data_IF_155019098218
#
_entry.id   IF_155019098218
#
_cell.length_a   1.000
_cell.length_b   1.000
_cell.length_c   1.000
_cell.angle_alpha   90.00
_cell.angle_beta   90.00
_cell.angle_gamma   90.00
#
_symmetry.space_group_name_H-M   'P 1'
#
loop_
_entity.id
_entity.type
_entity.pdbx_description
1 polymer ?
#
# COMPACT_ATOMS: atom_id res chain seq x y z
N UNK A 1 62.62 -33.21 -21.32
CA UNK A 1 63.13 -31.49 -21.62
C UNK A 1 61.54 -31.21 -21.27
N UNK A 2 61.59 -30.49 -20.41
CA UNK A 2 60.58 -29.12 -19.54
C UNK A 2 58.79 -29.13 -20.06
N UNK A 3 58.16 -29.77 -19.04
CA UNK A 3 57.47 -29.54 -17.54
C UNK A 3 57.79 -28.33 -17.77
N UNK A 4 56.40 -27.31 -17.45
CA UNK A 4 55.99 -26.51 -16.73
C UNK A 4 54.64 -26.71 -16.30
N UNK A 5 54.51 -26.46 -15.04
CA UNK A 5 52.99 -27.18 -13.99
C UNK A 5 52.77 -25.70 -13.07
N UNK A 6 51.11 -25.21 -13.50
CA UNK A 6 50.85 -24.51 -12.21
C UNK A 6 48.89 -24.57 -12.40
N UNK A 7 48.28 -25.22 -11.71
CA UNK A 7 47.45 -25.35 -10.42
C UNK A 7 47.34 -24.48 -10.00
N UNK A 8 45.71 -24.20 -9.33
CA UNK A 8 44.90 -24.88 -8.61
C UNK A 8 43.50 -24.27 -8.43
N UNK A 9 42.96 -24.57 -7.82
CA UNK A 9 41.91 -25.19 -6.75
C UNK A 9 40.86 -23.42 -6.64
N UNK A 10 39.71 -23.31 -6.20
CA UNK A 10 38.75 -24.57 -5.37
C UNK A 10 37.60 -24.37 -5.99
N UNK A 11 36.83 -26.12 -5.31
CA UNK A 11 35.48 -25.60 -5.40
C UNK A 11 34.94 -25.26 -4.34
N UNK A 12 33.23 -24.95 -4.01
CA UNK A 12 32.12 -25.48 -3.16
C UNK A 12 30.97 -25.06 -3.97
N UNK A 13 30.44 -25.84 -4.36
CA UNK A 13 28.83 -26.50 -3.46
C UNK A 13 27.75 -25.34 -2.42
N UNK A 14 27.11 -25.40 -2.87
CA UNK A 14 25.57 -25.03 -2.11
C UNK A 14 24.41 -25.57 -3.36
N UNK A 15 24.05 -26.60 -3.37
CA UNK A 15 22.14 -27.75 -2.87
C UNK A 15 21.56 -26.57 -3.30
N UNK A 16 20.84 -27.07 -4.23
CA UNK A 16 19.28 -26.91 -5.62
C UNK A 16 18.79 -27.68 -4.01
N UNK A 17 17.06 -27.71 -3.65
CA UNK A 17 16.02 -27.80 -2.99
C UNK A 17 14.99 -28.25 -4.07
N UNK A 18 14.94 -29.03 -4.84
CA UNK A 18 13.51 -29.35 -5.50
C UNK A 18 12.03 -29.76 -4.79
N UNK A 19 11.04 -28.82 -5.20
CA UNK A 19 9.59 -29.71 -5.53
C UNK A 19 8.80 -30.37 -4.30
N UNK A 20 8.01 -29.90 -4.09
CA UNK A 20 6.72 -31.08 -4.16
C UNK A 20 5.33 -30.80 -4.20
N UNK A 21 4.85 -31.06 -5.12
CA UNK A 21 3.57 -30.44 -5.40
C UNK A 21 2.75 -31.69 -4.71
N UNK A 22 0.84 -31.40 -4.80
CA UNK A 22 0.15 -31.99 -4.39
C UNK A 22 -0.55 -31.33 -4.71
N UNK A 23 -1.46 -32.12 -5.83
CA UNK A 23 -2.75 -31.70 -6.00
C UNK A 23 -3.63 -33.18 -5.72
N UNK A 24 -4.76 -33.12 -5.54
CA UNK A 24 -6.21 -34.30 -5.15
C UNK A 24 -7.58 -33.67 -5.10
N UNK A 25 -8.31 -33.40 -5.57
CA UNK A 25 -9.92 -34.08 -6.00
C UNK A 25 -10.79 -33.70 -4.49
N UNK A 26 -12.15 -33.22 -5.12
CA UNK A 26 -13.48 -33.38 -4.90
C UNK A 26 -14.14 -34.11 -4.09
N UNK A 27 -14.94 -33.98 -3.28
CA UNK A 27 -15.96 -34.64 -2.47
C UNK A 27 -16.96 -33.58 -1.66
N UNK A 28 -17.91 -33.19 -1.81
CA UNK A 28 -19.03 -32.30 -1.42
C UNK A 28 -19.85 -33.01 -0.22
N UNK A 29 -20.36 -32.58 0.90
CA UNK A 29 -21.89 -32.22 0.82
C UNK A 29 -22.29 -32.16 2.76
N UNK A 30 -22.83 -30.64 2.59
CA UNK A 30 -23.73 -30.47 4.08
C UNK A 30 -23.25 -30.01 5.64
N UNK A 31 -23.70 -28.72 5.84
CA UNK A 31 -24.62 -29.06 7.36
C UNK A 31 -23.63 -27.90 8.12
N UNK A 32 -24.18 -27.25 9.25
CA UNK A 32 -23.47 -26.31 9.99
C UNK A 32 -23.37 -27.08 11.18
N UNK A 33 -22.50 -26.50 11.35
CA UNK A 33 -22.40 -26.50 13.22
C UNK A 33 -21.73 -25.38 14.04
N UNK A 34 -22.10 -25.25 15.22
CA UNK A 34 -22.02 -24.16 15.89
C UNK A 34 -20.47 -23.56 16.42
N UNK A 35 -19.56 -22.44 16.37
CA UNK A 35 -18.33 -21.92 16.93
C UNK A 35 -18.51 -22.16 18.71
N UNK A 36 -17.90 -22.73 19.41
CA UNK A 36 -17.77 -22.49 21.08
C UNK A 36 -16.56 -22.38 21.36
N UNK A 37 -16.13 -21.30 22.21
CA UNK A 37 -14.31 -20.73 22.02
C UNK A 37 -14.22 -21.75 23.48
N UNK A 38 -12.89 -21.95 23.86
CA UNK A 38 -12.61 -22.99 24.73
C UNK A 38 -11.12 -21.80 24.90
N UNK A 39 -11.12 -21.01 26.52
CA UNK A 39 -9.88 -20.43 27.22
C UNK A 39 -8.55 -21.59 27.52
N UNK A 40 -7.52 -21.26 27.26
CA UNK A 40 -6.47 -21.96 27.90
C UNK A 40 -6.10 -21.47 29.36
N UNK A 41 -5.27 -22.95 30.00
CA UNK A 41 -5.04 -23.09 31.65
C UNK A 41 -3.62 -21.97 31.78
N UNK A 42 -4.05 -21.30 33.28
CA UNK A 42 -3.05 -20.70 34.27
C UNK A 42 -2.47 -21.91 34.75
N UNK A 43 -1.12 -21.57 35.45
CA UNK A 43 -0.77 -22.31 36.68
C UNK A 43 -0.72 -21.40 38.06
N UNK A 44 -0.96 -21.38 38.73
CA UNK A 44 -1.12 -21.81 40.51
C UNK A 44 0.37 -21.71 41.15
N UNK A 45 -0.16 -21.26 42.66
CA UNK A 45 0.67 -20.51 43.11
C UNK A 45 1.29 -21.89 44.75
N UNK A 46 2.27 -21.32 45.11
CA UNK A 46 3.09 -22.19 46.20
C UNK A 46 2.99 -20.96 47.79
N UNK A 47 2.38 -21.39 48.91
CA UNK A 47 2.14 -20.68 49.92
C UNK A 47 2.81 -21.36 51.34
N UNK A 48 3.08 -20.35 52.02
CA UNK A 48 2.82 -20.17 53.05
C UNK A 48 4.44 -21.10 54.42
N UNK A 49 5.00 -20.63 54.97
CA UNK A 49 4.88 -20.67 56.52
C UNK A 49 5.95 -20.13 57.23
N UNK A 50 4.76 -19.35 58.21
CA UNK A 50 5.20 -18.30 59.55
C UNK A 50 5.94 -19.79 60.55
N UNK A 51 6.91 -18.67 61.07
CA UNK A 51 6.86 -18.33 63.06
C UNK A 51 7.67 -17.27 63.68
N UNK A 52 7.26 -16.73 64.35
CA UNK A 52 7.59 -16.31 65.86
C UNK A 52 8.69 -16.03 66.30
N UNK A 53 9.18 -14.58 67.12
CA UNK A 53 9.99 -13.94 67.75
C UNK A 53 10.81 -14.37 69.05
N UNK A 54 11.37 -14.36 69.78
CA UNK A 54 12.03 -13.90 71.06
C UNK A 54 13.17 -12.58 71.21
N UNK A 55 12.85 -11.76 72.04
CA UNK A 55 13.55 -10.77 73.11
C UNK A 55 14.34 -10.12 72.98
N UNK A 56 15.13 -8.68 73.02
CA UNK A 56 15.79 -7.79 73.50
C UNK A 56 17.01 -8.32 74.37
N UNK A 57 17.85 -7.29 74.35
CA UNK A 57 17.86 -6.24 75.68
C UNK A 57 18.45 -4.83 74.99
N UNK A 58 18.00 -3.71 75.14
CA UNK A 58 18.57 -2.35 75.38
C UNK A 58 19.98 -1.87 75.49
N UNK A 59 20.24 -1.11 74.30
CA UNK A 59 21.54 0.11 74.49
C UNK A 59 20.51 1.53 74.48
N UNK A 60 20.35 1.85 75.31
CA UNK A 60 20.49 3.30 75.16
C UNK A 60 22.14 4.47 74.70
N UNK A 61 22.04 4.40 73.37
CA UNK A 61 22.65 5.93 73.37
C UNK A 61 22.32 7.32 72.50
N UNK A 62 22.46 8.43 73.13
CA UNK A 62 22.34 10.05 72.97
C UNK A 62 23.58 9.85 72.37
N UNK A 63 22.73 10.22 70.44
CA UNK A 63 23.28 10.56 69.59
C UNK A 63 22.48 11.82 68.43
N UNK A 64 23.58 12.68 69.04
CA UNK A 64 23.24 14.11 68.90
C UNK A 64 22.89 14.62 67.03
N UNK A 65 21.97 14.94 66.93
CA UNK A 65 21.44 15.07 65.46
C UNK A 65 22.17 16.42 64.76
N UNK A 66 23.53 15.50 63.80
CA UNK A 66 24.20 15.97 63.10
C UNK A 66 23.80 16.12 61.77
N UNK A 67 22.34 16.26 61.21
CA UNK A 67 22.17 16.30 59.76
C UNK A 67 22.76 16.34 58.77
N UNK A 68 23.30 15.31 57.91
CA UNK A 68 24.41 15.26 56.95
C UNK A 68 23.64 14.99 56.12
N UNK A 69 23.80 16.39 55.17
CA UNK A 69 22.90 16.73 54.09
C UNK A 69 23.25 15.57 52.88
N UNK A 70 21.92 15.09 52.03
CA UNK A 70 22.20 13.83 52.01
C UNK A 70 22.71 14.35 50.49
N UNK A 71 23.54 13.26 49.61
CA UNK A 71 24.46 13.95 48.22
C UNK A 71 23.14 14.43 47.72
N UNK A 72 24.03 15.78 47.20
CA UNK A 72 23.16 16.19 45.56
C UNK A 72 22.89 15.27 44.59
N UNK A 73 21.77 14.84 44.36
CA UNK A 73 21.35 14.29 43.37
C UNK A 73 21.84 14.93 41.76
N UNK A 74 23.71 14.81 41.85
CA UNK A 74 24.13 15.14 40.53
C UNK A 74 23.96 14.38 39.49
N UNK A 75 22.43 13.93 38.88
CA UNK A 75 22.52 13.43 37.68
C UNK A 75 23.11 14.80 36.92
N UNK A 76 24.23 14.07 36.08
CA UNK A 76 24.34 15.21 34.91
C UNK A 76 23.32 16.17 34.12
N UNK A 77 24.05 17.41 33.64
CA UNK A 77 22.52 17.66 32.61
C UNK A 77 22.63 17.04 31.50
N UNK A 78 21.10 17.07 30.67
CA UNK A 78 21.30 15.94 29.44
C UNK A 78 22.25 16.85 28.62
N UNK A 79 22.80 16.45 27.63
CA UNK A 79 23.40 16.78 26.86
C UNK A 79 22.62 18.01 25.85
N UNK A 80 23.36 19.19 26.04
CA UNK A 80 22.72 20.24 25.03
C UNK A 80 23.34 20.13 23.63
N UNK A 81 22.52 19.76 22.90
CA UNK A 81 22.36 19.70 22.01
C UNK A 81 21.53 21.16 21.20
N UNK A 82 22.91 21.57 19.94
CA UNK A 82 23.11 22.53 19.25
C UNK A 82 22.02 22.31 18.18
N UNK A 83 21.13 23.76 18.11
CA UNK A 83 20.42 23.63 16.93
C UNK A 83 20.91 25.26 16.07
N UNK A 84 21.35 24.84 15.22
CA UNK A 84 21.84 26.16 14.05
C UNK A 84 21.67 26.17 12.68
N UNK A 85 22.19 27.26 12.42
CA UNK A 85 22.17 27.38 10.70
C UNK A 85 20.55 27.32 10.33
N UNK A 86 20.61 26.74 9.20
CA UNK A 86 19.58 26.95 7.82
C UNK A 86 18.38 25.38 8.69
N UNK A 87 18.75 24.25 9.33
CA UNK A 87 18.16 23.64 10.06
C UNK A 87 17.43 24.63 11.32
N UNK A 88 18.47 25.33 12.29
CA UNK A 88 17.78 25.74 13.42
C UNK A 88 16.84 26.95 12.85
N UNK A 89 17.10 27.95 11.90
CA UNK A 89 16.06 28.61 11.40
C UNK A 89 14.66 28.78 10.88
N UNK A 90 14.19 27.04 10.80
CA UNK A 90 13.58 26.15 10.43
C UNK A 90 13.07 25.64 11.58
N UNK A 91 13.41 25.02 12.49
CA UNK A 91 13.25 25.23 13.82
C UNK A 91 12.38 25.66 14.53
N UNK A 92 13.30 27.34 14.49
CA UNK A 92 12.23 28.24 14.84
C UNK A 92 11.00 29.20 14.52
N UNK A 93 10.89 28.46 13.02
CA UNK A 93 10.17 29.18 12.19
C UNK A 93 8.79 28.36 12.69
N UNK A 94 9.07 26.95 12.51
CA UNK A 94 8.03 25.76 12.75
C UNK A 94 7.39 25.87 14.18
N UNK A 95 8.21 27.05 15.33
CA UNK A 95 7.44 27.23 16.44
C UNK A 95 8.53 26.29 17.58
N UNK A 96 9.70 25.77 16.99
CA UNK A 96 10.58 25.46 17.87
C UNK A 96 9.96 24.21 18.61
N UNK A 97 10.27 23.82 19.67
CA UNK A 97 10.00 22.72 21.05
C UNK A 97 8.62 22.55 21.05
N UNK A 98 7.60 23.58 20.86
CA UNK A 98 6.00 23.34 20.96
C UNK A 98 5.74 22.50 19.88
N UNK A 99 6.60 22.69 18.23
CA UNK A 99 5.67 22.09 17.37
C UNK A 99 6.98 20.72 17.41
N UNK A 100 8.06 20.80 17.36
CA UNK A 100 8.69 19.66 17.23
C UNK A 100 9.44 18.86 18.15
N UNK A 101 9.25 19.30 19.00
CA UNK A 101 10.00 18.71 20.89
C UNK A 101 11.13 19.24 20.76
N UNK A 102 12.24 18.54 21.99
CA UNK A 102 13.37 19.00 21.87
C UNK A 102 14.27 18.10 20.89
N UNK A 103 15.23 18.59 21.04
CA UNK A 103 16.35 17.91 19.80
C UNK A 103 17.21 16.53 20.29
N UNK A 104 17.21 15.23 19.70
CA UNK A 104 18.09 14.17 19.89
C UNK A 104 19.06 14.03 20.20
N UNK A 105 20.06 14.76 18.99
CA UNK A 105 21.45 15.07 18.67
C UNK A 105 21.73 16.17 18.22
N UNK A 106 22.90 16.76 17.92
CA UNK A 106 23.52 17.49 17.12
C UNK A 106 23.38 17.29 15.36
N UNK A 107 23.03 18.85 14.53
CA UNK A 107 23.21 18.54 13.26
C UNK A 107 23.87 17.65 12.15
N UNK A 108 23.81 16.31 12.02
CA UNK A 108 24.57 15.34 11.30
C UNK A 108 24.49 15.57 9.62
N UNK A 109 25.73 15.77 8.91
CA UNK A 109 26.11 16.72 7.64
C UNK A 109 26.17 14.98 6.63
N UNK A 110 25.90 14.05 7.11
CA UNK A 110 26.21 12.60 6.02
C UNK A 110 25.39 12.72 4.84
N UNK A 111 24.50 13.15 4.34
CA UNK A 111 23.08 13.10 3.55
C UNK A 111 23.88 13.28 2.72
N UNK A 112 23.52 12.98 0.99
CA UNK A 112 23.57 12.52 -0.01
C UNK A 112 23.63 14.14 -0.63
N UNK A 113 24.56 14.24 -1.51
CA UNK A 113 25.25 15.69 -2.21
C UNK A 113 25.47 16.76 -0.94
N UNK A 114 25.63 16.28 0.58
CA UNK A 114 26.11 17.10 1.66
C UNK A 114 25.34 17.65 2.31
N UNK A 115 24.14 17.25 2.58
CA UNK A 115 23.23 17.66 3.13
C UNK A 115 22.83 17.37 4.41
N UNK A 116 22.64 17.87 5.53
CA UNK A 116 22.28 17.48 6.67
C UNK A 116 21.07 17.13 7.12
N UNK A 117 20.87 17.06 7.96
CA UNK A 117 19.80 16.85 9.16
C UNK A 117 19.88 16.65 10.69
N UNK A 118 18.91 16.98 11.39
CA UNK A 118 18.93 16.84 12.83
C UNK A 118 18.08 16.50 13.36
N UNK A 119 17.58 15.33 14.30
CA UNK A 119 16.50 14.60 14.98
C UNK A 119 15.74 15.04 16.23
N UNK A 120 14.30 15.60 15.97
CA UNK A 120 13.94 16.20 17.38
C UNK A 120 12.41 14.79 17.94
N UNK A 121 12.43 14.60 19.24
CA UNK A 121 11.55 14.40 19.57
C UNK A 121 10.10 13.91 18.54
N UNK A 122 9.53 14.87 18.53
CA UNK A 122 8.08 14.76 17.11
C UNK A 122 8.63 14.89 15.90
N UNK A 123 9.91 14.03 15.42
CA UNK A 123 10.65 14.57 13.91
C UNK A 123 11.64 14.51 13.99
N UNK A 124 11.98 14.85 12.60
CA UNK A 124 12.99 15.78 12.10
C UNK A 124 13.28 16.85 10.69
N UNK A 125 14.37 17.15 11.04
CA UNK A 125 14.71 18.85 9.94
C UNK A 125 15.63 18.01 9.04
N UNK A 126 15.10 17.92 7.59
CA UNK A 126 16.42 17.62 6.46
C UNK A 126 16.67 18.91 5.74
N UNK A 127 17.77 18.71 6.03
CA UNK A 127 18.44 20.43 4.61
C UNK A 127 19.31 19.79 3.67
N UNK A 128 19.24 20.43 2.52
CA UNK A 128 20.16 20.33 1.52
C UNK A 128 20.22 21.92 0.94
N UNK A 129 21.26 22.13 0.36
CA UNK A 129 21.63 23.27 -0.60
C UNK A 129 20.82 23.72 -1.37
N UNK A 130 19.71 22.28 -2.21
CA UNK A 130 19.13 22.70 -3.21
C UNK A 130 17.89 22.79 -2.80
N UNK A 131 17.15 22.42 -1.63
CA UNK A 131 15.54 22.28 -1.64
C UNK A 131 15.54 22.93 0.03
N UNK A 132 16.40 23.40 0.82
CA UNK A 132 16.20 24.00 2.16
C UNK A 132 16.05 23.27 3.08
N UNK A 133 15.49 23.87 4.02
CA UNK A 133 15.46 23.00 5.31
C UNK A 133 13.84 23.37 5.59
N UNK A 134 13.37 21.51 5.76
CA UNK A 134 11.54 21.22 5.94
C UNK A 134 11.74 19.91 6.99
N UNK A 135 10.50 20.06 7.08
CA UNK A 135 10.60 19.20 8.84
C UNK A 135 9.88 18.07 8.14
N UNK A 136 9.92 16.76 8.85
CA UNK A 136 9.12 15.56 8.67
C UNK A 136 8.77 14.84 9.78
N UNK A 137 7.54 14.98 10.12
CA UNK A 137 6.83 14.83 11.40
C UNK A 137 6.69 13.47 11.53
N UNK A 138 7.00 13.06 12.81
CA UNK A 138 6.38 11.91 13.40
C UNK A 138 5.02 11.47 13.49
N UNK A 139 4.18 11.74 12.62
CA UNK A 139 2.89 11.31 12.20
C UNK A 139 3.04 10.24 11.32
N UNK A 140 3.85 9.18 10.43
CA UNK A 140 3.74 8.74 9.37
C UNK A 140 4.38 8.67 8.69
N UNK A 141 4.44 9.86 8.11
CA UNK A 141 5.58 10.39 7.26
C UNK A 141 6.51 10.32 7.71
N UNK A 142 7.58 10.76 8.70
CA UNK A 142 9.15 9.88 8.66
C UNK A 142 9.12 8.45 9.00
N UNK A 143 7.85 7.73 9.41
CA UNK A 143 8.29 6.14 9.34
C UNK A 143 8.11 5.78 7.62
N UNK A 144 7.32 6.57 7.17
CA UNK A 144 7.32 6.18 4.97
C UNK A 144 8.69 6.03 5.19
N UNK A 145 9.23 7.81 5.02
CA UNK A 145 10.27 7.97 4.99
C UNK A 145 11.34 7.08 5.52
N UNK A 146 11.59 7.05 6.20
CA UNK A 146 12.55 5.82 6.91
C UNK A 146 12.71 5.01 5.98
N UNK A 147 11.45 4.03 5.84
CA UNK A 147 11.44 2.89 4.70
C UNK A 147 12.07 2.70 3.83
N UNK A 148 11.93 4.19 3.16
CA UNK A 148 12.04 4.24 1.59
C UNK A 148 13.45 4.88 1.34
N UNK A 149 14.19 4.37 2.41
CA UNK A 149 16.28 4.72 2.90
C UNK A 149 15.92 6.57 2.95
N UNK A 150 15.03 7.14 3.30
CA UNK A 150 15.71 8.44 3.54
C UNK A 150 15.77 9.30 2.64
N UNK A 151 16.52 10.29 2.60
CA UNK A 151 17.05 11.55 1.45
C UNK A 151 18.05 10.50 0.71
N UNK A 152 18.63 9.44 0.97
CA UNK A 152 19.19 8.59 0.26
C UNK A 152 18.76 7.57 -0.85
N UNK A 153 17.83 7.20 -0.02
CA UNK A 153 16.39 6.67 -1.12
C UNK A 153 16.10 7.48 -2.31
N UNK A 154 15.01 6.56 -3.19
CA UNK A 154 14.51 7.28 -4.26
C UNK A 154 13.09 8.11 -4.12
N UNK A 155 13.11 8.64 -2.99
CA UNK A 155 12.35 9.85 -2.26
C UNK A 155 12.94 11.26 -2.54
N UNK A 156 14.20 11.11 -2.17
CA UNK A 156 15.29 11.28 -2.13
C UNK A 156 14.86 13.34 -0.80
N UNK A 157 15.97 14.30 -1.07
CA UNK A 157 15.26 15.40 -0.02
C UNK A 157 13.67 15.88 -0.02
N UNK A 158 13.04 15.97 1.01
CA UNK A 158 11.93 16.97 1.08
C UNK A 158 11.93 18.36 0.44
N UNK A 159 10.88 18.44 -0.43
CA UNK A 159 10.98 19.73 -0.88
C UNK A 159 9.98 20.94 0.02
N UNK A 160 8.76 20.55 0.65
CA UNK A 160 8.21 21.39 1.51
C UNK A 160 7.90 20.32 2.29
N UNK A 161 7.24 21.60 3.53
CA UNK A 161 6.09 20.55 4.67
C UNK A 161 5.41 19.61 4.41
N UNK A 162 4.85 19.02 5.71
CA UNK A 162 3.68 18.16 5.51
C UNK A 162 2.45 18.94 5.07
N UNK A 163 1.71 19.47 4.53
CA UNK A 163 0.69 20.23 4.22
C UNK A 163 -0.90 19.39 4.56
N UNK A 164 -1.60 19.53 5.38
CA UNK A 164 -2.67 18.65 5.53
C UNK A 164 -4.11 19.61 5.20
N UNK A 165 -4.13 19.92 3.39
CA UNK A 165 -5.27 20.76 2.95
C UNK A 165 -5.75 19.57 1.54
N UNK A 166 -5.50 18.43 2.20
CA UNK A 166 -6.40 17.46 0.82
C UNK A 166 -7.40 17.08 1.29
N UNK A 167 -7.93 16.39 0.64
CA UNK A 167 -9.68 15.94 0.48
C UNK A 167 -9.81 15.32 2.07
N UNK A 168 -11.28 16.01 2.81
CA UNK A 168 -11.34 15.04 3.96
C UNK A 168 -10.45 15.22 5.16
N UNK A 169 -9.45 16.13 4.90
CA UNK A 169 -7.97 16.58 5.81
C UNK A 169 -7.15 15.44 6.31
N UNK A 170 -6.74 15.25 4.85
CA UNK A 170 -5.69 14.44 4.78
C UNK A 170 -4.34 15.07 4.75
N UNK A 171 -3.06 14.57 4.75
CA UNK A 171 -1.79 15.73 4.48
C UNK A 171 -1.22 14.94 3.33
N UNK A 172 -0.28 15.86 3.00
CA UNK A 172 0.73 14.99 1.99
C UNK A 172 2.19 15.93 2.00
N UNK A 173 3.06 15.36 2.03
CA UNK A 173 4.52 15.92 1.69
C UNK A 173 4.99 15.72 0.29
N UNK A 174 5.79 17.02 -0.39
CA UNK A 174 5.90 16.44 -1.64
C UNK A 174 8.14 15.85 -1.55
N UNK A 175 8.28 15.49 -2.25
CA UNK A 175 10.20 15.01 -2.03
C UNK A 175 10.40 14.87 -3.58
N UNK A 176 11.26 14.93 -3.90
CA UNK A 176 12.43 15.23 -4.81
C UNK A 176 12.04 14.25 -6.01
N UNK A 177 11.50 12.82 -5.58
CA UNK A 177 11.25 11.88 -5.94
C UNK A 177 9.69 11.38 -5.80
N UNK A 178 8.90 12.20 -5.47
CA UNK A 178 7.72 11.79 -5.42
C UNK A 178 6.44 12.62 -4.22
N UNK A 179 5.53 12.07 -4.14
CA UNK A 179 4.73 12.77 -2.92
C UNK A 179 4.69 11.37 -1.83
N UNK A 180 4.76 11.56 -0.62
CA UNK A 180 4.01 10.84 0.76
C UNK A 180 2.31 11.63 0.78
N UNK A 181 1.48 10.47 0.90
CA UNK A 181 0.35 10.67 1.29
C UNK A 181 -0.14 10.20 2.14
N UNK A 182 -0.94 10.85 3.09
CA UNK A 182 -1.55 10.39 4.38
C UNK A 182 -3.20 10.70 4.28
N UNK A 183 -3.95 9.49 4.35
CA UNK A 183 -5.68 9.56 5.01
C UNK A 183 -5.54 10.07 6.33
N UNK A 184 -6.51 10.78 6.83
CA UNK A 184 -6.34 11.00 8.07
C UNK A 184 -6.91 9.77 9.45
N UNK A 185 -7.07 8.75 8.60
CA UNK A 185 -7.21 7.40 9.31
C UNK A 185 -5.78 6.54 8.52
N UNK A 186 -5.46 6.69 7.74
CA UNK A 186 -4.33 5.91 7.40
C UNK A 186 -2.55 6.37 8.51
N UNK A 187 -2.11 5.02 8.23
CA UNK A 187 -0.52 5.02 9.08
C UNK A 187 0.18 3.98 8.34
N UNK A 188 1.18 3.96 8.10
CA UNK A 188 2.30 5.48 7.62
C UNK A 188 1.62 5.82 6.37
N UNK A 189 2.13 6.82 6.33
CA UNK A 189 2.11 7.79 5.04
C UNK A 189 2.29 6.35 3.57
N UNK A 190 1.69 6.61 2.59
CA UNK A 190 2.10 5.58 1.06
C UNK A 190 2.44 6.49 0.02
N UNK A 191 3.20 5.69 -0.56
CA UNK A 191 3.81 6.54 -1.61
C UNK A 191 3.27 6.09 -3.29
N UNK A 192 2.58 6.15 -3.24
CA UNK A 192 2.46 5.76 -4.70
C UNK A 192 3.42 6.34 -6.04
N UNK A 193 4.48 5.66 -7.13
CA UNK A 193 5.40 5.90 -7.62
C UNK A 193 5.69 5.47 -8.85
N UNK A 194 6.84 5.84 -10.01
CA UNK A 194 6.57 4.52 -11.02
C UNK A 194 5.37 5.11 -11.64
N UNK A 195 5.31 3.96 -12.66
CA UNK A 195 4.10 3.96 -13.57
C UNK A 195 2.89 4.12 -12.98
N UNK A 196 2.36 3.48 -11.80
CA UNK A 196 1.22 4.04 -10.99
C UNK A 196 1.13 5.01 -10.56
N UNK A 197 2.44 5.59 -9.73
CA UNK A 197 2.14 7.23 -9.04
C UNK A 197 2.06 8.08 -10.24
N UNK A 198 2.72 8.04 -11.44
CA UNK A 198 2.45 8.74 -12.42
C UNK A 198 0.86 9.11 -13.15
N UNK A 199 0.78 7.32 -12.97
CA UNK A 199 -1.04 7.98 -13.97
C UNK A 199 -1.87 8.70 -12.55
N UNK A 200 -2.19 8.01 -11.14
CA UNK A 200 -2.40 8.81 -9.77
C UNK A 200 -2.21 10.36 -10.35
N UNK A 201 -1.20 10.90 -10.22
CA UNK A 201 -0.65 12.01 -11.24
C UNK A 201 -1.87 12.82 -12.32
N UNK A 202 -1.88 12.11 -12.92
CA UNK A 202 -2.95 12.32 -13.98
C UNK A 202 -4.09 12.17 -14.05
N UNK A 203 -4.80 11.51 -12.90
CA UNK A 203 -6.47 11.33 -12.35
C UNK A 203 -6.41 12.21 -11.02
N UNK A 204 -5.09 13.77 -10.98
CA UNK A 204 -5.62 14.29 -9.57
C UNK A 204 -5.41 13.98 -8.37
N UNK A 205 -4.42 13.05 -8.53
CA UNK A 205 -3.92 12.81 -7.55
C UNK A 205 -5.30 11.79 -6.18
N UNK A 206 -5.30 12.55 -4.84
CA UNK A 206 -6.33 12.61 -4.00
C UNK A 206 -7.67 13.22 -3.92
N UNK A 207 -7.69 14.51 -4.76
CA UNK A 207 -8.78 14.98 -5.04
C UNK A 207 -9.40 14.00 -6.58
N UNK A 208 -8.22 13.18 -6.84
CA UNK A 208 -9.22 12.89 -7.96
C UNK A 208 -10.52 11.59 -7.57
N UNK A 209 -11.26 10.90 -8.66
CA UNK A 209 -11.89 9.70 -8.45
C UNK A 209 -11.24 8.42 -7.23
N UNK A 210 -9.99 8.41 -7.11
CA UNK A 210 -9.25 7.55 -6.89
C UNK A 210 -9.66 7.43 -5.16
N UNK A 211 -9.42 9.04 -4.56
CA UNK A 211 -9.14 9.52 -3.33
C UNK A 211 -7.36 8.98 -3.04
N UNK A 212 -7.11 8.93 -1.79
CA UNK A 212 -6.02 7.96 -1.42
C UNK A 212 -5.91 6.71 -1.48
N UNK A 213 -4.25 6.36 -1.73
CA UNK A 213 -4.09 4.81 -1.03
C UNK A 213 -3.80 4.61 -0.17
N UNK A 214 -4.65 3.69 -0.22
CA UNK A 214 -4.72 2.54 0.57
C UNK A 214 -4.23 1.38 1.58
N UNK A 215 -2.84 1.06 0.60
CA UNK A 215 -2.15 0.53 0.70
C UNK A 215 -0.44 0.58 -0.27
N UNK A 216 0.61 -0.32 -0.03
CA UNK A 216 1.72 0.15 -1.28
C UNK A 216 1.34 -1.25 -2.03
N UNK A 217 2.29 -0.72 -3.27
CA UNK A 217 2.17 -1.04 -4.45
C UNK A 217 2.73 -2.74 -4.11
N UNK A 218 2.01 -3.46 -4.94
CA UNK A 218 1.87 -5.36 -4.86
C UNK A 218 1.97 -5.28 -6.10
N UNK A 219 3.45 -6.22 -6.42
CA UNK A 219 3.74 -6.86 -7.64
C UNK A 219 3.40 -8.27 -7.39
N UNK A 220 3.29 -9.08 -8.27
CA UNK A 220 3.34 -10.63 -8.33
C UNK A 220 4.31 -11.15 -8.71
N UNK A 221 5.03 -12.34 -7.99
CA UNK A 221 5.89 -13.18 -7.89
C UNK A 221 6.01 -13.72 -9.35
N UNK A 222 7.23 -13.20 -10.15
CA UNK A 222 7.63 -13.73 -11.14
C UNK A 222 6.26 -13.48 -12.93
N UNK A 223 5.93 -12.30 -12.10
CA UNK A 223 5.12 -11.33 -13.04
C UNK A 223 5.92 -9.94 -13.13
N UNK A 224 5.93 -9.46 -14.08
CA UNK A 224 5.88 -7.65 -14.06
C UNK A 224 5.04 -6.97 -13.67
N UNK A 225 3.25 -7.68 -13.23
CA UNK A 225 2.41 -7.22 -12.74
C UNK A 225 2.44 -6.34 -11.51
N UNK A 226 1.92 -5.25 -11.38
CA UNK A 226 2.32 -4.34 -10.29
C UNK A 226 1.08 -3.93 -10.38
N UNK A 227 0.22 -3.57 -9.05
CA UNK A 227 -1.06 -2.93 -8.63
C UNK A 227 -0.90 -1.98 -7.28
N UNK A 228 -1.72 -0.84 -6.92
CA UNK A 228 -1.77 -0.71 -6.19
C UNK A 228 -2.93 0.00 -6.00
N UNK A 229 -3.78 -0.27 -4.69
CA UNK A 229 -5.22 -0.04 -4.00
C UNK A 229 -5.22 1.14 -3.87
N UNK A 230 -6.09 1.92 -3.61
CA UNK A 230 -6.58 3.01 -3.31
C UNK A 230 -8.20 3.19 -2.89
N UNK A 231 -8.40 4.44 -2.23
CA UNK A 231 -9.98 4.05 -1.46
C UNK A 231 -11.08 4.08 -2.23
N UNK A 232 -10.85 4.66 -3.47
CA UNK A 232 -11.61 4.37 -4.49
C UNK A 232 -11.33 3.42 -5.90
N UNK A 233 -10.69 2.73 -5.98
CA UNK A 233 -10.49 1.75 -6.71
C UNK A 233 -9.03 1.24 -7.00
N UNK A 234 -8.40 0.93 -7.85
CA UNK A 234 -7.13 0.50 -7.78
C UNK A 234 -6.58 1.34 -8.67
N UNK A 235 -4.80 1.18 -9.11
CA UNK A 235 -4.14 1.39 -10.52
C UNK A 235 -3.34 -0.23 -10.62
N UNK A 236 -3.84 -0.81 -11.71
CA UNK A 236 -2.80 -1.46 -12.30
C UNK A 236 -1.77 -1.30 -13.05
N UNK A 237 -0.72 -1.64 -13.38
CA UNK A 237 0.65 -1.46 -14.14
C UNK A 237 1.11 -3.02 -14.49
N UNK A 238 1.81 -2.94 -15.93
CA UNK A 238 2.31 -4.16 -16.36
C UNK A 238 3.00 -3.22 -17.44
N UNK A 239 4.38 -3.71 -18.40
CA UNK A 239 4.85 -3.05 -18.95
C UNK A 239 4.61 -3.52 -20.56
N UNK A 240 3.31 -4.40 -20.76
CA UNK A 240 2.40 -4.54 -21.95
C UNK A 240 1.26 -3.60 -21.91
N UNK A 241 0.21 -3.04 -20.69
CA UNK A 241 -0.76 -2.21 -21.03
C UNK A 241 -0.23 -0.82 -20.46
N UNK A 242 0.49 -0.36 -19.14
CA UNK A 242 0.70 1.02 -18.79
C UNK A 242 0.00 0.71 -17.84
N UNK A 243 -0.14 1.63 -16.88
CA UNK A 243 -0.78 1.79 -15.64
C UNK A 243 -2.27 2.49 -16.18
N UNK A 244 -3.18 1.75 -15.50
CA UNK A 244 -5.06 1.85 -15.98
C UNK A 244 -5.36 1.97 -14.51
N UNK A 245 -6.33 2.71 -14.20
CA UNK A 245 -7.09 2.63 -12.80
C UNK A 245 -8.72 1.60 -13.39
N UNK A 246 -9.14 1.05 -12.22
CA UNK A 246 -10.08 0.02 -12.15
C UNK A 246 -10.71 0.57 -11.05
N UNK A 247 -12.28 0.81 -10.95
CA UNK A 247 -12.85 1.47 -10.00
C UNK A 247 -13.95 0.88 -9.92
N UNK A 248 -15.10 1.00 -9.12
CA UNK A 248 -16.74 1.44 -8.99
C UNK A 248 -17.00 -0.21 -9.50
N UNK A 249 -18.00 -0.31 -10.11
CA UNK A 249 -18.65 -1.61 -10.21
C UNK A 249 -18.39 -2.13 -11.20
N UNK A 250 -17.60 -1.89 -12.34
CA UNK A 250 -16.79 -2.47 -13.38
C UNK A 250 -15.42 -2.73 -12.69
N UNK A 251 -14.82 -2.48 -11.61
CA UNK A 251 -13.65 -3.15 -11.08
C UNK A 251 -13.98 -4.12 -10.15
N UNK A 252 -15.40 -3.76 -9.30
CA UNK A 252 -15.65 -5.24 -8.41
C UNK A 252 -15.94 -6.30 -9.72
N UNK A 253 -16.60 -6.11 -10.38
CA UNK A 253 -17.10 -7.07 -11.48
C UNK A 253 -15.76 -8.05 -11.83
N UNK A 254 -14.48 -7.45 -12.19
CA UNK A 254 -13.37 -7.68 -12.93
C UNK A 254 -13.10 -8.13 -11.83
N UNK A 255 -13.04 -7.66 -10.55
CA UNK A 255 -11.96 -8.78 -9.12
C UNK A 255 -12.86 -9.85 -8.89
N UNK A 256 -13.94 -9.86 -8.68
CA UNK A 256 -15.27 -11.23 -8.68
C UNK A 256 -14.61 -12.40 -9.60
N UNK A 257 -14.26 -11.52 -11.32
CA UNK A 257 -13.88 -12.70 -12.05
C UNK A 257 -12.74 -13.05 -12.16
N UNK A 258 -11.89 -12.98 -11.37
CA UNK A 258 -10.57 -13.14 -10.70
C UNK A 258 -9.73 -12.84 -11.46
N UNK A 259 -9.87 -11.45 -12.46
CA UNK A 259 -8.61 -11.00 -13.18
C UNK A 259 -8.45 -11.86 -14.71
N UNK A 260 -9.40 -13.00 -14.84
CA UNK A 260 -9.14 -13.74 -15.93
C UNK A 260 -9.37 -13.28 -16.83
N UNK A 261 -9.73 -12.53 -17.09
CA UNK A 261 -10.14 -11.69 -18.78
C UNK A 261 -8.97 -10.52 -18.92
N UNK A 262 -7.81 -10.34 -17.89
CA UNK A 262 -6.68 -10.12 -18.24
C UNK A 262 -6.38 -8.28 -17.82
N UNK A 263 -5.15 -7.91 -18.06
CA UNK A 263 -5.41 -6.54 -17.68
C UNK A 263 -5.84 -5.65 -17.95
N UNK A 264 -6.56 -4.22 -17.32
CA UNK A 264 -6.82 -2.84 -18.02
C UNK A 264 -6.26 -2.61 -19.19
N UNK A 265 -6.72 -1.85 -20.22
CA UNK A 265 -5.96 -1.32 -21.38
C UNK A 265 -6.33 0.12 -21.07
N UNK A 266 -7.06 0.65 -20.35
CA UNK A 266 -7.62 1.95 -20.28
C UNK A 266 -8.04 2.22 -19.43
N UNK A 267 -8.47 3.23 -18.98
CA UNK A 267 -9.49 3.45 -17.46
C UNK A 267 -10.56 3.79 -17.70
N UNK A 268 -11.57 3.62 -16.98
CA UNK A 268 -13.22 3.64 -17.06
C UNK A 268 -13.88 4.92 -18.26
N UNK A 269 -14.51 4.63 -18.79
CA UNK A 269 -14.65 5.59 -20.01
C UNK A 269 -16.74 5.61 -19.60
N UNK A 270 -17.10 7.02 -18.75
CA UNK A 270 -18.08 6.74 -18.77
C UNK A 270 -18.80 7.97 -19.81
N UNK A 271 -18.67 7.73 -21.02
CA UNK A 271 -19.37 8.06 -22.24
C UNK A 271 -20.43 7.42 -22.79
N UNK A 272 -20.98 6.54 -22.57
CA UNK A 272 -21.68 5.64 -22.99
C UNK A 272 -23.30 5.91 -22.72
N UNK A 273 -24.49 5.50 -23.90
CA UNK A 273 -25.43 6.25 -23.32
C UNK A 273 -26.17 6.44 -22.53
N UNK A 274 -26.64 7.28 -21.83
CA UNK A 274 -27.86 7.28 -20.59
C UNK A 274 -26.64 6.91 -19.44
N UNK A 275 -25.70 7.25 -19.55
CA UNK A 275 -24.58 7.84 -18.02
C UNK A 275 -24.10 6.63 -18.17
N UNK A 276 -23.86 5.06 -18.49
CA UNK A 276 -23.08 3.98 -18.82
C UNK A 276 -21.58 4.58 -18.81
N UNK A 277 -20.84 3.53 -18.08
CA UNK A 277 -19.98 3.22 -18.42
C UNK A 277 -19.26 2.10 -18.87
N UNK A 278 -17.64 2.37 -19.34
CA UNK A 278 -17.30 0.32 -20.16
C UNK A 278 -15.72 1.11 -19.96
N UNK A 279 -14.80 -0.54 -19.62
CA UNK A 279 -13.42 -0.35 -19.73
C UNK A 279 -13.07 -1.70 -20.70
N UNK A 280 -12.14 -1.40 -21.34
CA UNK A 280 -11.23 -2.02 -22.05
C UNK A 280 -10.45 -3.25 -21.27
N UNK A 281 -10.20 -4.55 -21.60
CA UNK A 281 -9.36 -5.25 -20.74
C UNK A 281 -8.62 -6.47 -22.36
N UNK A 282 -7.42 -6.83 -21.56
CA UNK A 282 -7.02 -7.18 -22.81
C UNK A 282 -7.92 -8.20 -23.53
N UNK A 283 -8.78 -9.20 -22.92
CA UNK A 283 -9.65 -10.59 -23.51
C UNK A 283 -11.18 -10.01 -23.39
N UNK A 284 -11.24 -8.63 -22.91
CA UNK A 284 -13.00 -8.68 -22.95
C UNK A 284 -13.45 -6.67 -22.62
N UNK A 285 -14.77 -6.46 -22.78
CA UNK A 285 -15.02 -4.92 -22.55
C UNK A 285 -16.07 -5.75 -21.57
N UNK A 286 -15.63 -4.95 -20.27
CA UNK A 286 -16.84 -4.49 -19.14
C UNK A 286 -17.74 -3.77 -19.49
N UNK A 287 -19.28 -3.44 -19.46
CA UNK A 287 -20.06 -2.55 -19.68
C UNK A 287 -20.94 -2.55 -18.09
N UNK A 288 -21.01 -1.22 -17.82
CA UNK A 288 -22.25 -0.58 -16.79
C UNK A 288 -23.02 0.19 -16.93
N UNK A 289 -24.49 0.07 -16.88
CA UNK A 289 -25.61 1.01 -16.67
C UNK A 289 -26.31 0.99 -15.42
N UNK A 290 -26.81 2.09 -14.98
CA UNK A 290 -27.90 2.08 -14.15
C UNK A 290 -29.05 0.94 -14.14
N UNK A 291 -29.16 0.67 -15.70
CA UNK A 291 -30.54 -0.26 -15.77
C UNK A 291 -30.23 -1.76 -15.80
N UNK A 292 -29.09 -2.00 -16.57
CA UNK A 292 -28.64 -3.42 -16.92
C UNK A 292 -27.43 -3.90 -15.41
N UNK A 293 -26.74 -3.50 -14.64
CA UNK A 293 -25.80 -3.63 -13.71
C UNK A 293 -24.53 -3.72 -15.16
N UNK A 294 -23.24 -4.57 -14.42
CA UNK A 294 -22.00 -4.80 -14.97
C UNK A 294 -21.94 -5.77 -15.58
N UNK A 295 -21.97 -6.05 -16.88
CA UNK A 295 -21.53 -7.51 -17.81
C UNK A 295 -20.41 -7.11 -18.71
N UNK A 296 -19.65 -8.30 -18.59
CA UNK A 296 -18.79 -8.25 -19.49
C UNK A 296 -19.01 -8.89 -21.15
N UNK A 297 -18.69 -8.47 -22.07
CA UNK A 297 -18.53 -9.06 -23.30
C UNK A 297 -17.12 -9.77 -24.05
N UNK A 298 -16.75 -10.47 -24.57
CA UNK A 298 -15.36 -11.38 -24.68
C UNK A 298 -15.60 -12.40 -26.10
N UNK A 299 -14.62 -12.61 -26.85
CA UNK A 299 -14.70 -13.56 -27.77
C UNK A 299 -15.40 -12.99 -29.16
N UNK A 300 -16.23 -13.85 -29.70
CA UNK A 300 -16.39 -13.82 -31.02
C UNK A 300 -17.99 -12.98 -30.67
N UNK A 301 -18.56 -12.99 -29.03
CA UNK A 301 -19.93 -12.10 -29.14
C UNK A 301 -19.44 -10.45 -28.94
N UNK A 302 -18.66 -10.18 -27.84
CA UNK A 302 -17.75 -9.54 -28.26
C UNK A 302 -17.31 -8.85 -30.01
N UNK A 303 -16.93 -9.15 -30.96
CA UNK A 303 -16.74 -9.11 -32.29
C UNK A 303 -17.83 -8.72 -33.21
N UNK A 304 -19.12 -9.80 -32.26
CA UNK A 304 -20.48 -9.50 -32.91
C UNK A 304 -20.95 -7.89 -32.72
N UNK A 305 -21.02 -7.58 -31.31
CA UNK A 305 -22.01 -6.45 -30.60
C UNK A 305 -20.91 -5.32 -31.21
N UNK A 306 -19.48 -5.22 -31.28
CA UNK A 306 -19.10 -4.07 -32.17
C UNK A 306 -19.79 -3.93 -33.57
N UNK A 307 -19.81 -5.08 -34.37
CA UNK A 307 -20.47 -4.69 -35.81
C UNK A 307 -21.73 -4.29 -35.71
N UNK A 308 -22.32 -4.33 -34.67
CA UNK A 308 -24.05 -3.86 -34.55
C UNK A 308 -23.91 -2.56 -33.61
N UNK A 309 -22.61 -1.51 -33.50
CA UNK A 309 -22.29 -0.10 -32.68
C UNK A 309 -22.25 -0.41 -31.21
N UNK A 310 -21.80 -1.55 -30.77
CA UNK A 310 -21.79 -1.62 -29.21
C UNK A 310 -23.01 -1.11 -28.29
N UNK A 311 -23.11 -0.39 -27.35
CA UNK A 311 -24.34 -0.09 -26.60
C UNK A 311 -24.94 1.33 -27.12
N UNK A 312 -24.51 1.92 -28.12
CA UNK A 312 -25.25 2.51 -28.87
C UNK A 312 -25.97 2.45 -30.52
N UNK A 313 -25.71 1.01 -30.41
CA UNK A 313 -26.57 0.09 -31.11
C UNK A 313 -27.86 -0.33 -30.89
N UNK A 314 -28.76 -1.27 -31.91
CA UNK A 314 -29.94 -1.52 -31.25
C UNK A 314 -30.03 -2.71 -29.88
N UNK A 315 -28.99 -3.11 -29.97
CA UNK A 315 -29.07 -4.19 -28.58
C UNK A 315 -28.75 -3.58 -27.50
N UNK A 316 -28.48 -2.03 -27.36
CA UNK A 316 -28.33 -1.69 -26.34
C UNK A 316 -27.03 -2.13 -25.30
N UNK A 317 -26.84 -2.10 -23.89
CA UNK A 317 -26.26 -2.69 -22.38
C UNK A 317 -26.54 -4.19 -22.82
N UNK A 318 -25.30 -4.91 -22.34
CA UNK A 318 -25.36 -6.62 -21.78
C UNK A 318 -26.53 -6.73 -20.82
N UNK A 319 -27.28 -7.27 -20.31
CA UNK A 319 -27.69 -8.05 -19.50
C UNK A 319 -27.54 -8.93 -18.43
N UNK A 320 -26.83 -9.50 -19.21
CA UNK A 320 -25.80 -11.22 -18.53
C UNK A 320 -24.49 -10.93 -19.21
N UNK A 321 -23.74 -11.86 -18.29
CA UNK A 321 -22.54 -12.29 -18.87
C UNK A 321 -22.82 -13.84 -19.92
N UNK A 322 -21.72 -14.07 -20.50
CA UNK A 322 -22.00 -15.34 -21.86
C UNK A 322 -22.38 -16.42 -20.81
N UNK A 323 -23.49 -17.04 -21.07
CA UNK A 323 -23.61 -18.56 -20.73
C UNK A 323 -24.17 -19.84 -22.13
N UNK A 324 -23.93 -20.75 -21.21
CA UNK A 324 -23.95 -22.02 -22.57
C UNK A 324 -25.10 -21.65 -22.76
N UNK A 325 -25.51 -22.61 -24.04
CA UNK A 325 -26.45 -23.34 -24.89
C UNK A 325 -26.27 -24.13 -25.27
N UNK A 326 -26.93 -24.97 -26.08
CA UNK A 326 -27.19 -26.25 -26.41
C UNK A 326 -26.06 -26.24 -27.75
N UNK A 327 -26.61 -25.10 -28.87
CA UNK A 327 -25.45 -25.13 -29.65
C UNK A 327 -24.27 -24.51 -29.63
N UNK A 328 -24.06 -23.40 -28.55
CA UNK A 328 -23.27 -21.89 -28.25
C UNK A 328 -23.15 -21.68 -26.98
N UNK A 329 -22.70 -20.34 -26.74
CA UNK A 329 -22.66 -19.54 -25.67
C UNK A 329 -23.59 -18.32 -26.77
N UNK A 330 -24.49 -17.95 -25.50
CA UNK A 330 -25.17 -17.14 -25.84
C UNK A 330 -24.76 -15.87 -24.69
N UNK A 331 -25.15 -14.60 -24.96
CA UNK A 331 -25.23 -13.35 -24.24
C UNK A 331 -26.71 -12.39 -24.36
N UNK A 332 -27.47 -11.75 -23.76
CA UNK A 332 -28.64 -11.19 -24.01
C UNK A 332 -28.24 -9.67 -23.47
N UNK A 333 -28.98 -8.81 -24.19
CA UNK A 333 -28.69 -7.66 -24.39
C UNK A 333 -30.21 -6.93 -24.12
N UNK A 334 -30.57 -5.62 -23.91
CA UNK A 334 -31.60 -4.69 -23.75
C UNK A 334 -32.51 -4.89 -25.22
N UNK A 335 -31.73 -4.98 -26.58
CA UNK A 335 -32.44 -5.10 -27.58
C UNK A 335 -32.08 -6.52 -28.30
N UNK A 336 -31.85 -7.48 -27.88
CA UNK A 336 -31.99 -8.72 -28.09
C UNK A 336 -31.24 -9.83 -27.63
N UNK A 337 -30.37 -10.69 -28.40
CA UNK A 337 -29.41 -11.39 -28.10
C UNK A 337 -28.05 -11.86 -28.96
N UNK A 338 -26.57 -12.46 -28.57
CA UNK A 338 -25.95 -12.83 -29.87
C UNK A 338 -25.92 -14.11 -29.40
N UNK A 339 -25.79 -15.22 -30.13
CA UNK A 339 -25.65 -16.26 -30.14
C UNK A 339 -24.43 -16.84 -30.58
N UNK A 340 -23.29 -17.22 -30.22
CA UNK A 340 -21.80 -17.87 -30.97
C UNK A 340 -22.05 -19.63 -31.09
N UNK A 341 -21.87 -20.09 -32.34
CA UNK A 341 -21.75 -21.61 -32.32
C UNK A 341 -21.02 -22.03 -32.23
N UNK A 342 -20.21 -23.14 -31.88
CA UNK A 342 -19.21 -24.29 -31.37
C UNK A 342 -18.79 -24.47 -32.75
N UNK A 343 -19.23 -24.72 -33.50
CA UNK A 343 -18.79 -25.72 -34.76
C UNK A 343 -18.47 -25.02 -36.01
N UNK A 344 -19.40 -23.84 -35.82
CA UNK A 344 -18.94 -22.97 -37.06
C UNK A 344 -18.11 -21.66 -37.14
N UNK A 345 -18.37 -21.35 -34.85
CA UNK A 345 -17.63 -20.61 -34.80
C UNK A 345 -18.46 -18.76 -35.33
N UNK A 346 -19.72 -19.36 -36.05
CA UNK A 346 -20.43 -18.43 -36.67
C UNK A 346 -20.54 -17.49 -35.31
N UNK A 347 -21.28 -15.91 -35.35
CA UNK A 347 -22.21 -15.18 -34.47
C UNK A 347 -23.60 -15.22 -35.32
N UNK A 348 -24.32 -14.84 -34.29
CA UNK A 348 -26.00 -14.82 -34.90
C UNK A 348 -26.08 -13.69 -33.79
N UNK A 349 -27.22 -12.61 -34.29
CA UNK A 349 -27.70 -11.71 -33.94
C UNK A 349 -29.57 -11.82 -34.20
N UNK A 350 -29.99 -11.49 -32.66
CA UNK A 350 -31.33 -11.83 -32.44
C UNK A 350 -31.61 -10.98 -31.96
N UNK A 351 -32.82 -10.23 -32.66
CA UNK A 351 -33.39 -9.00 -32.32
C UNK A 351 -34.49 -9.07 -31.52
N UNK A 352 -34.97 -8.58 -30.58
CA UNK A 352 -35.81 -8.16 -29.76
C UNK A 352 -37.00 -7.33 -30.01
#
# INVERSE_FOLDING_TARGET
MRVTTVRGHRSALRILSACALGALLWGGVSGPASATTTPSPTPSALATATDTATASPTATATATDTATAAPTDTTPPAPEYVVRGAIGAKYVADGGASALGTPLGNEVCTGPRGGCYQWFTEGLIWWSSTTGAHTVRNDGFRFRYELEDWAWGPLGYPLWDIECSAPGGGCYQRFEGGILWKDPAGDPATWPHGGIGARYAALNWAWGPLGYPAGDEQCYPGSTTCWEPFAGGSIWWSPSTGAHMVRGAIGSAWTADGWDLGLPLQDEQCTAPRGGCYQWFQNAVYWWSSGSGTHYVKGGIKAAYERVNWAWGGLGYPLTNEYTVSTGKRQDFQGGSILWDWHSGATTVLWG
#
